data_IF_477250900202
#
_entry.id   IF_477250900202
#
_cell.length_a   1.000
_cell.length_b   1.000
_cell.length_c   1.000
_cell.angle_alpha   90.00
_cell.angle_beta   90.00
_cell.angle_gamma   90.00
#
_symmetry.space_group_name_H-M   'P 1'
#
loop_
_entity.id
_entity.type
_entity.pdbx_description
1 polymer ?
#
# COMPACT_ATOMS: atom_id res chain seq x y z
N UNK A 1 13.61 7.95 -14.67
CA UNK A 1 12.79 6.48 -13.29
C UNK A 1 13.86 5.95 -13.03
N UNK A 2 15.05 5.45 -14.02
CA UNK A 2 16.55 4.75 -13.32
C UNK A 2 17.40 6.15 -12.51
N UNK A 3 17.62 7.27 -13.22
CA UNK A 3 18.32 7.92 -12.45
C UNK A 3 17.68 8.57 -10.77
N UNK A 4 16.39 9.31 -10.82
CA UNK A 4 15.44 9.11 -9.52
C UNK A 4 15.52 7.85 -8.65
N UNK A 5 15.27 6.11 -8.77
CA UNK A 5 15.57 5.24 -8.33
C UNK A 5 17.21 5.45 -7.67
N UNK A 6 18.31 5.89 -8.03
CA UNK A 6 20.05 5.85 -7.76
C UNK A 6 19.94 6.80 -6.54
N UNK A 7 19.35 8.26 -6.98
CA UNK A 7 19.10 9.10 -6.03
C UNK A 7 18.43 8.41 -5.08
N UNK A 8 17.09 8.57 -5.39
CA UNK A 8 16.80 7.83 -3.79
C UNK A 8 17.41 6.89 -3.07
N UNK A 9 17.45 5.56 -3.48
CA UNK A 9 18.29 4.60 -2.81
C UNK A 9 19.25 4.81 -1.83
N UNK A 10 20.08 6.11 -2.41
CA UNK A 10 21.89 6.44 -2.18
C UNK A 10 21.16 7.16 -0.82
N UNK A 11 20.15 7.92 -0.85
CA UNK A 11 19.70 8.84 0.41
C UNK A 11 19.06 7.41 1.30
N UNK A 12 18.22 6.63 0.92
CA UNK A 12 17.74 6.07 1.64
C UNK A 12 19.10 5.30 2.40
N UNK A 13 20.09 4.76 1.51
CA UNK A 13 20.94 3.99 2.48
C UNK A 13 21.72 4.91 3.36
N UNK A 14 22.02 5.76 2.87
CA UNK A 14 22.88 7.32 4.25
C UNK A 14 21.92 7.18 5.67
N UNK A 15 21.06 6.86 5.47
CA UNK A 15 20.26 7.42 6.33
C UNK A 15 20.05 6.32 7.53
N UNK A 16 19.73 4.83 6.43
CA UNK A 16 19.23 3.81 7.36
C UNK A 16 20.59 2.91 7.20
N UNK A 17 21.79 3.03 7.10
CA UNK A 17 23.02 2.17 6.87
C UNK A 17 23.00 1.48 8.37
N UNK A 18 22.79 2.27 9.42
CA UNK A 18 23.31 1.87 10.86
C UNK A 18 22.39 0.74 11.17
N UNK A 19 20.81 1.03 10.86
CA UNK A 19 19.71 -0.28 11.16
C UNK A 19 19.74 -1.66 9.92
N UNK A 20 20.52 -1.62 8.67
CA UNK A 20 20.04 -2.19 8.10
C UNK A 20 20.53 -3.44 8.30
N UNK A 21 19.35 -4.70 8.72
CA UNK A 21 19.56 -6.42 8.89
C UNK A 21 18.72 -6.87 8.06
N UNK A 22 19.04 -8.36 7.32
CA UNK A 22 18.43 -9.23 7.18
C UNK A 22 16.99 -9.69 8.00
N UNK A 23 16.24 -9.00 8.61
CA UNK A 23 15.58 -9.60 10.23
C UNK A 23 15.26 -10.91 9.68
N UNK A 24 15.38 -12.01 10.66
CA UNK A 24 14.62 -13.18 10.84
C UNK A 24 12.72 -13.34 10.92
N UNK A 25 11.97 -13.85 10.86
CA UNK A 25 10.34 -13.57 10.58
C UNK A 25 10.10 -13.20 12.21
N UNK A 26 11.02 -13.65 13.18
CA UNK A 26 10.81 -13.03 14.72
C UNK A 26 10.85 -12.18 14.86
N UNK A 27 12.28 -11.41 14.64
CA UNK A 27 12.41 -10.13 14.71
C UNK A 27 12.24 -8.90 13.61
N UNK A 28 11.27 -9.43 13.03
CA UNK A 28 10.49 -8.17 12.12
C UNK A 28 9.99 -6.75 12.70
N UNK A 29 9.37 -7.24 13.65
CA UNK A 29 8.98 -6.24 14.41
C UNK A 29 9.87 -5.16 15.17
N UNK A 30 11.37 -5.82 15.86
CA UNK A 30 11.82 -5.13 15.96
C UNK A 30 12.58 -4.13 15.21
N UNK A 31 13.17 -4.75 14.08
CA UNK A 31 13.60 -4.09 12.78
C UNK A 31 12.61 -3.18 12.62
N UNK A 32 11.23 -3.45 12.41
CA UNK A 32 10.40 -2.33 11.93
C UNK A 32 10.16 -0.94 13.02
N UNK A 33 10.18 -1.63 14.08
CA UNK A 33 10.66 -0.02 15.23
C UNK A 33 11.30 0.34 15.27
N UNK A 34 12.73 -0.25 15.27
CA UNK A 34 14.25 0.68 14.62
C UNK A 34 13.90 1.42 13.59
N UNK A 35 13.07 1.12 12.72
CA UNK A 35 13.26 1.90 11.03
C UNK A 35 11.99 3.22 11.48
N UNK A 36 10.90 2.92 12.69
CA UNK A 36 10.12 4.34 12.58
C UNK A 36 10.26 4.78 13.64
N UNK A 37 11.53 4.57 14.55
CA UNK A 37 11.53 5.39 15.97
C UNK A 37 13.19 6.00 14.93
N UNK A 38 13.72 5.80 14.39
CA UNK A 38 14.72 6.60 13.25
C UNK A 38 13.51 7.96 12.80
N UNK A 39 13.28 9.09 13.57
CA UNK A 39 12.97 10.33 13.11
C UNK A 39 13.92 10.88 11.94
N UNK A 40 13.36 10.27 11.04
CA UNK A 40 14.21 11.09 9.84
C UNK A 40 13.18 11.66 9.16
N UNK A 41 12.30 12.73 9.22
CA UNK A 41 11.26 13.52 9.30
C UNK A 41 10.75 12.92 7.80
N UNK A 42 9.86 13.60 8.04
CA UNK A 42 8.44 13.12 6.62
C UNK A 42 8.84 12.79 5.08
N UNK A 43 9.76 14.05 4.54
CA UNK A 43 10.68 13.63 3.24
C UNK A 43 11.20 12.19 2.91
N UNK A 44 11.71 11.80 4.57
CA UNK A 44 12.75 10.09 4.01
C UNK A 44 11.09 9.41 4.22
N UNK A 45 10.29 9.91 4.77
CA UNK A 45 9.20 8.50 4.40
C UNK A 45 9.04 8.70 2.79
N UNK A 46 8.28 9.80 2.40
CA UNK A 46 8.03 10.11 1.13
C UNK A 46 9.00 9.35 0.62
N UNK A 47 10.36 9.38 0.50
CA UNK A 47 11.45 8.73 -0.35
C UNK A 47 11.32 7.42 -0.26
N UNK A 48 11.14 6.81 0.64
CA UNK A 48 10.86 5.72 1.44
C UNK A 48 9.68 5.05 0.53
N UNK A 49 8.22 4.95 0.59
CA UNK A 49 7.21 5.25 -0.45
C UNK A 49 7.34 4.94 -1.82
N UNK A 50 7.68 6.62 -1.83
CA UNK A 50 8.14 6.01 -3.21
C UNK A 50 8.89 5.31 -3.88
N UNK A 51 10.28 5.17 -3.41
CA UNK A 51 11.08 4.52 -4.15
C UNK A 51 10.37 2.82 -4.21
N UNK A 52 9.40 2.38 -3.20
CA UNK A 52 8.87 0.86 -2.99
C UNK A 52 7.55 0.81 -4.57
N UNK A 53 6.76 1.99 -3.86
CA UNK A 53 5.33 1.93 -4.66
C UNK A 53 5.49 3.00 -6.47
N UNK A 54 7.01 3.79 -6.57
CA UNK A 54 6.70 4.41 -8.00
C UNK A 54 8.27 3.52 -8.54
N UNK A 55 9.20 3.97 -8.00
CA UNK A 55 10.46 3.54 -8.26
C UNK A 55 10.73 2.43 -8.91
N UNK A 56 10.94 1.31 -8.21
CA UNK A 56 11.08 -0.21 -8.19
C UNK A 56 9.77 -0.94 -9.26
N UNK A 57 8.77 -0.49 -8.90
CA UNK A 57 7.65 -1.07 -9.75
C UNK A 57 7.57 -0.84 -11.48
N UNK A 58 8.11 0.80 -11.66
CA UNK A 58 8.06 1.41 -12.48
C UNK A 58 9.00 0.62 -13.44
N UNK A 59 10.51 0.55 -12.61
CA UNK A 59 11.85 -0.48 -13.12
C UNK A 59 11.44 -1.66 -13.93
N UNK A 60 10.68 -2.79 -13.12
CA UNK A 60 10.10 -3.93 -13.60
C UNK A 60 9.43 -3.66 -14.51
N UNK A 61 8.18 -2.56 -14.63
CA UNK A 61 7.58 -2.29 -15.79
C UNK A 61 7.68 -1.90 -16.90
N UNK A 62 8.93 -1.18 -16.67
CA UNK A 62 9.95 -0.63 -18.32
C UNK A 62 10.80 -1.96 -18.52
N UNK A 63 11.18 -3.09 -17.68
CA UNK A 63 12.05 -4.09 -18.08
C UNK A 63 11.65 -5.05 -18.55
N UNK A 64 10.29 -5.66 -18.48
CA UNK A 64 9.55 -6.25 -18.68
C UNK A 64 9.21 -5.97 -20.42
N UNK A 65 8.85 -4.86 -20.56
CA UNK A 65 8.31 -4.16 -21.78
C UNK A 65 9.34 -4.03 -22.66
N UNK A 66 10.06 -3.25 -22.32
CA UNK A 66 11.80 -3.48 -23.23
C UNK A 66 12.50 -4.81 -23.04
N UNK A 67 12.01 -5.99 -23.67
CA UNK A 67 12.71 -6.98 -23.32
C UNK A 67 14.52 -7.42 -23.72
N UNK A 68 15.21 -5.68 -24.05
CA UNK A 68 16.36 -5.98 -24.17
C UNK A 68 17.31 -5.72 -22.68
N UNK A 69 16.54 -4.91 -21.68
CA UNK A 69 16.70 -4.23 -20.62
C UNK A 69 15.73 -5.51 -19.17
N UNK A 70 16.62 -6.68 -19.42
CA UNK A 70 16.63 -7.50 -17.93
C UNK A 70 16.91 -7.01 -17.15
N UNK A 71 18.07 -6.26 -17.19
CA UNK A 71 19.15 -5.53 -15.98
C UNK A 71 17.77 -4.43 -15.16
N UNK A 72 17.09 -4.08 -15.22
CA UNK A 72 15.95 -2.87 -15.09
C UNK A 72 14.88 -3.75 -14.43
N UNK A 73 14.54 -5.49 -14.78
CA UNK A 73 14.30 -6.04 -13.69
C UNK A 73 14.60 -6.52 -12.23
N UNK A 74 16.20 -6.83 -12.88
CA UNK A 74 17.00 -7.09 -11.78
C UNK A 74 17.21 -5.86 -10.27
N UNK A 75 17.59 -4.76 -10.96
CA UNK A 75 17.29 -3.53 -9.96
C UNK A 75 15.97 -2.93 -10.02
N UNK A 76 15.03 -3.46 -9.77
CA UNK A 76 13.40 -3.12 -9.41
C UNK A 76 13.74 -4.18 -7.85
N UNK A 77 13.68 -5.68 -8.70
CA UNK A 77 14.17 -6.48 -7.16
C UNK A 77 14.38 -5.80 -6.40
N UNK A 78 16.09 -5.55 -6.60
CA UNK A 78 16.91 -5.58 -5.53
C UNK A 78 16.36 -3.88 -4.91
N UNK A 79 15.27 -3.06 -5.66
CA UNK A 79 14.92 -2.44 -4.94
C UNK A 79 14.37 -2.85 -3.97
N UNK A 80 13.18 -3.91 -3.91
CA UNK A 80 12.53 -4.22 -3.02
C UNK A 80 12.72 -5.17 -1.65
N UNK A 81 14.20 -5.83 -2.35
CA UNK A 81 15.14 -6.43 -1.09
C UNK A 81 15.54 -5.49 -0.40
N UNK A 82 16.20 -4.31 -1.01
CA UNK A 82 16.39 -3.42 -0.25
C UNK A 82 15.72 -2.55 0.62
N UNK A 83 14.32 -2.49 0.28
CA UNK A 83 13.07 -1.60 1.29
C UNK A 83 12.97 -2.81 2.05
N UNK A 84 13.11 -3.87 2.34
CA UNK A 84 12.47 -5.36 3.34
C UNK A 84 13.86 -4.97 4.05
N UNK A 85 15.43 -5.17 3.81
CA UNK A 85 15.95 -4.53 4.62
C UNK A 85 16.45 -3.46 5.37
N UNK A 86 15.03 -2.19 5.19
CA UNK A 86 14.56 -0.77 5.83
C UNK A 86 14.00 -1.40 6.73
N UNK A 87 12.60 -2.03 6.73
CA UNK A 87 11.77 -1.74 7.53
C UNK A 87 11.19 -3.40 7.44
N UNK A 88 12.10 -4.57 7.04
CA UNK A 88 10.94 -5.95 7.03
C UNK A 88 9.88 -5.87 6.76
N UNK A 89 9.27 -5.56 6.41
CA UNK A 89 7.97 -5.39 5.52
C UNK A 89 7.44 -6.35 4.53
N UNK A 90 6.83 -7.67 5.21
CA UNK A 90 6.64 -8.51 4.02
C UNK A 90 6.11 -8.71 3.06
N UNK A 91 5.32 -6.93 2.89
CA UNK A 91 5.15 -6.64 1.76
C UNK A 91 5.43 -6.42 0.38
N UNK A 92 6.52 -5.40 1.18
CA UNK A 92 8.03 -5.84 -0.06
C UNK A 92 8.19 -6.81 -0.78
N UNK A 93 8.40 -8.11 -0.35
CA UNK A 93 9.09 -8.80 -1.03
C UNK A 93 7.61 -9.26 -1.63
N UNK A 94 6.36 -9.61 -1.72
CA UNK A 94 5.25 -9.99 -1.81
C UNK A 94 5.32 -9.47 -3.49
N UNK A 95 5.10 -7.89 -3.57
CA UNK A 95 4.52 -6.81 -4.40
C UNK A 95 5.55 -7.01 -5.91
N UNK A 96 6.81 -7.64 -6.22
CA UNK A 96 7.78 -8.08 -7.29
C UNK A 96 7.35 -9.04 -7.67
N UNK A 97 6.56 -9.98 -6.63
CA UNK A 97 6.39 -11.41 -7.02
C UNK A 97 4.85 -11.18 -7.84
N UNK A 98 3.84 -10.28 -7.10
CA UNK A 98 2.44 -9.86 -7.31
C UNK A 98 2.82 -9.49 -9.12
N UNK A 99 3.67 -8.33 -9.01
CA UNK A 99 3.72 -7.58 -10.48
C UNK A 99 4.03 -9.07 -11.70
N UNK A 100 5.05 -9.69 -11.47
CA UNK A 100 5.71 -10.80 -12.38
C UNK A 100 4.39 -12.14 -12.69
N UNK A 101 3.68 -12.30 -11.80
CA UNK A 101 2.71 -12.65 -11.96
C UNK A 101 1.23 -12.45 -12.65
N UNK A 102 0.98 -11.66 -12.61
CA UNK A 102 0.11 -10.47 -13.12
C UNK A 102 0.26 -10.52 -14.24
N UNK A 103 1.99 -9.91 -14.56
CA UNK A 103 2.16 -9.94 -16.37
C UNK A 103 2.17 -10.99 -16.49
N UNK A 104 2.76 -12.42 -16.34
CA UNK A 104 2.46 -13.84 -16.84
C UNK A 104 1.43 -14.00 -16.98
N UNK A 105 0.04 -14.18 -16.85
CA UNK A 105 -1.29 -14.03 -16.80
C UNK A 105 -1.58 -13.33 -17.30
N UNK A 106 -1.11 -12.10 -17.54
CA UNK A 106 -1.77 -11.25 -19.09
C UNK A 106 -0.92 -11.74 -20.13
N UNK A 107 0.17 -12.41 -20.19
CA UNK A 107 0.94 -12.83 -21.05
C UNK A 107 0.21 -13.92 -22.13
N UNK A 108 -0.46 -14.72 -21.50
CA UNK A 108 -1.16 -15.84 -22.01
C UNK A 108 -2.99 -15.49 -22.04
N UNK A 109 -3.56 -14.34 -21.97
CA UNK A 109 -4.58 -13.61 -22.28
C UNK A 109 -5.33 -14.21 -20.83
N UNK A 110 -4.97 -14.27 -19.60
CA UNK A 110 -5.59 -14.64 -18.41
C UNK A 110 -6.10 -13.27 -17.92
N UNK A 111 -7.06 -12.57 -18.47
CA UNK A 111 -7.11 -10.84 -17.81
C UNK A 111 -8.59 -10.69 -17.14
N UNK A 112 -8.91 -12.17 -17.14
CA UNK A 112 -10.66 -12.30 -16.41
C UNK A 112 -10.41 -11.76 -15.21
N UNK A 113 -11.06 -11.34 -14.11
CA UNK A 113 -11.11 -11.20 -12.91
C UNK A 113 -11.53 -12.71 -12.01
N UNK A 114 -12.69 -13.48 -13.05
CA UNK A 114 -12.87 -14.75 -13.07
C UNK A 114 -11.50 -15.80 -12.00
N UNK A 115 -10.51 -15.65 -13.04
CA UNK A 115 -8.95 -16.26 -12.11
C UNK A 115 -9.03 -15.70 -10.91
N UNK A 116 -8.81 -14.56 -10.95
CA UNK A 116 -7.97 -13.79 -9.23
C UNK A 116 -9.50 -14.10 -8.20
N UNK A 117 -10.71 -14.18 -8.84
CA UNK A 117 -11.75 -14.67 -7.37
C UNK A 117 -11.98 -16.16 -7.23
N UNK A 118 -11.44 -17.03 -8.27
CA UNK A 118 -11.25 -18.16 -8.19
C UNK A 118 -9.98 -19.26 -7.64
N UNK A 119 -9.07 -18.19 -8.14
CA UNK A 119 -7.97 -18.53 -7.43
C UNK A 119 -7.63 -18.31 -5.88
N UNK A 120 -8.43 -16.86 -5.96
CA UNK A 120 -8.47 -16.74 -3.89
C UNK A 120 -9.81 -17.47 -3.70
N UNK A 121 -11.06 -18.01 -3.95
CA UNK A 121 -11.58 -19.33 -3.76
C UNK A 121 -11.08 -20.42 -3.80
N UNK A 122 -10.13 -20.93 -3.93
CA UNK A 122 -9.08 -22.24 -3.98
C UNK A 122 -8.51 -21.91 -2.99
N UNK A 123 -7.90 -20.66 -2.43
CA UNK A 123 -6.98 -20.37 -1.70
C UNK A 123 -7.45 -20.16 -0.41
N UNK A 124 -8.62 -19.80 0.05
CA UNK A 124 -9.51 -20.00 0.98
C UNK A 124 -9.85 -21.54 1.42
N UNK A 125 -10.30 -22.32 0.46
CA UNK A 125 -10.65 -23.66 0.62
C UNK A 125 -9.67 -24.75 1.10
N UNK A 126 -7.96 -24.35 0.48
CA UNK A 126 -7.10 -24.55 0.61
C UNK A 126 -6.53 -24.25 2.35
N UNK A 127 -6.64 -23.22 2.89
CA UNK A 127 -6.39 -22.76 4.00
C UNK A 127 -7.53 -23.37 5.07
N UNK A 128 -8.63 -23.39 4.65
CA UNK A 128 -9.77 -24.33 5.36
C UNK A 128 -9.32 -25.78 6.05
N UNK A 129 -8.90 -26.24 4.95
CA UNK A 129 -8.00 -27.81 4.88
C UNK A 129 -6.92 -27.71 5.67
N UNK A 130 -5.76 -27.02 6.03
CA UNK A 130 -4.48 -27.28 6.13
C UNK A 130 -4.09 -26.51 6.49
N UNK A 131 -4.45 -25.23 6.99
CA UNK A 131 -3.61 -24.33 8.05
C UNK A 131 -3.07 -24.60 9.10
N UNK A 132 -3.55 -25.66 10.10
CA UNK A 132 -3.65 -26.25 11.27
C UNK A 132 -2.26 -27.41 10.98
N UNK A 133 -1.92 -27.77 9.72
CA UNK A 133 -0.87 -29.03 9.13
C UNK A 133 0.74 -28.79 8.82
N UNK A 134 0.74 -27.17 8.09
CA UNK A 134 1.43 -26.40 7.52
C UNK A 134 1.86 -25.11 7.46
N UNK A 135 2.95 -25.04 8.22
CA UNK A 135 3.80 -23.50 8.28
C UNK A 135 3.54 -22.75 7.28
N UNK A 136 3.52 -23.32 6.16
CA UNK A 136 4.00 -22.46 5.31
C UNK A 136 2.30 -21.76 4.24
N UNK A 137 1.55 -22.81 4.77
CA UNK A 137 0.06 -22.02 4.03
C UNK A 137 -0.15 -21.90 4.95
N UNK A 138 -0.61 -21.71 6.48
CA UNK A 138 -0.66 -20.50 7.30
C UNK A 138 0.12 -19.16 7.00
N UNK A 139 1.54 -19.08 6.63
CA UNK A 139 2.01 -18.03 6.17
C UNK A 139 1.49 -17.35 4.81
N UNK A 140 1.11 -18.13 4.11
CA UNK A 140 0.21 -17.89 2.68
C UNK A 140 -0.97 -17.37 3.15
N UNK A 141 -1.81 -18.09 3.78
CA UNK A 141 -3.10 -17.60 4.13
C UNK A 141 -3.24 -16.27 5.42
N UNK A 142 -2.04 -15.89 6.11
CA UNK A 142 -1.76 -14.93 6.97
C UNK A 142 -1.42 -13.90 5.84
N UNK A 143 -0.97 -14.02 4.77
CA UNK A 143 -0.46 -13.13 3.95
C UNK A 143 -1.42 -12.48 2.63
N UNK A 144 -2.15 -13.56 2.57
CA UNK A 144 -3.44 -12.68 1.16
C UNK A 144 -4.83 -12.94 2.10
N UNK A 145 -5.15 -13.94 2.83
CA UNK A 145 -6.59 -13.90 3.26
C UNK A 145 -6.93 -13.14 4.69
N UNK A 146 -6.08 -13.37 4.90
CA UNK A 146 -6.04 -12.52 6.44
C UNK A 146 -5.79 -11.22 6.37
N UNK A 147 -4.88 -10.95 5.90
CA UNK A 147 -4.45 -9.17 5.18
C UNK A 147 -5.30 -8.41 4.19
N UNK A 148 -5.96 -9.30 2.77
CA UNK A 148 -7.02 -8.36 1.92
C UNK A 148 -8.30 -8.94 2.49
N UNK A 149 -8.69 -9.78 3.59
CA UNK A 149 -10.17 -9.76 3.54
C UNK A 149 -10.20 -9.54 4.86
N UNK A 150 -10.12 -10.58 5.58
CA UNK A 150 -10.20 -10.89 7.29
C UNK A 150 -9.87 -9.56 8.63
N UNK A 151 -8.89 -8.80 8.32
CA UNK A 151 -8.43 -7.59 8.93
C UNK A 151 -9.18 -6.53 8.35
N UNK A 152 -9.25 -6.22 7.05
CA UNK A 152 -10.36 -4.97 6.54
C UNK A 152 -11.69 -5.28 7.04
N UNK A 153 -11.96 -6.48 7.39
CA UNK A 153 -13.31 -6.62 7.34
C UNK A 153 -13.15 -6.18 9.07
N UNK A 154 -12.99 -6.74 9.73
CA UNK A 154 -12.94 -6.87 11.33
C UNK A 154 -12.52 -5.01 11.52
N UNK A 155 -11.61 -4.34 11.02
CA UNK A 155 -11.04 -2.95 11.53
C UNK A 155 -12.31 -1.96 10.84
N UNK A 156 -13.27 -2.87 9.98
CA UNK A 156 -14.55 -1.86 9.59
C UNK A 156 -15.22 -1.61 10.71
N UNK A 157 -15.80 -3.15 11.46
CA UNK A 157 -16.41 -2.84 13.11
C UNK A 157 -16.11 -2.14 13.87
N UNK A 158 -14.35 -2.25 14.18
CA UNK A 158 -14.12 -1.69 15.25
C UNK A 158 -13.69 0.14 15.10
N UNK A 159 -13.65 0.14 14.06
CA UNK A 159 -13.80 1.40 13.65
C UNK A 159 -15.12 2.79 13.43
N UNK A 160 -16.02 1.64 13.15
CA UNK A 160 -17.29 1.99 13.29
C UNK A 160 -17.96 1.90 14.83
N UNK A 161 -17.87 1.26 15.62
CA UNK A 161 -18.16 1.35 17.11
C UNK A 161 -17.74 2.22 17.73
N UNK A 162 -16.25 2.67 17.32
CA UNK A 162 -15.35 3.29 18.39
C UNK A 162 -15.28 4.93 17.40
N UNK A 163 -16.24 5.37 16.53
CA UNK A 163 -16.34 6.39 16.08
C UNK A 163 -17.90 6.62 15.86
N UNK A 164 -18.77 5.96 15.99
CA UNK A 164 -20.08 6.30 15.88
C UNK A 164 -20.19 6.76 17.55
N UNK A 165 -19.46 6.06 18.94
CA UNK A 165 -19.98 6.35 20.09
C UNK A 165 -19.51 8.28 20.49
N UNK A 166 -17.90 7.83 19.93
CA UNK A 166 -16.92 8.82 20.41
C UNK A 166 -16.63 10.17 19.54
N UNK A 167 -17.69 10.27 18.28
CA UNK A 167 -17.73 11.25 17.39
C UNK A 167 -16.82 11.01 15.99
N UNK A 168 -17.12 11.33 15.07
CA UNK A 168 -16.56 11.44 13.32
C UNK A 168 -15.57 12.59 13.70
N UNK A 169 -14.55 11.60 12.56
CA UNK A 169 -13.43 12.81 12.54
C UNK A 169 -13.52 13.95 11.12
N UNK A 170 -14.70 13.32 10.55
CA UNK A 170 -14.93 14.61 9.31
C UNK A 170 -13.68 15.03 8.51
N UNK A 171 -12.61 13.95 8.11
CA UNK A 171 -11.68 14.00 7.62
C UNK A 171 -10.60 14.93 8.52
N UNK A 172 -10.90 15.71 9.46
CA UNK A 172 -9.72 16.29 10.60
C UNK A 172 -8.71 15.62 10.64
N UNK A 173 -8.21 14.01 10.40
CA UNK A 173 -7.33 13.21 10.27
C UNK A 173 -6.44 13.47 9.50
N UNK A 174 -6.20 14.18 8.72
CA UNK A 174 -6.09 14.63 7.27
C UNK A 174 -4.95 16.11 7.59
N UNK A 175 -3.62 16.36 7.03
CA UNK A 175 -2.96 17.55 7.35
C UNK A 175 -3.77 18.68 6.99
N UNK A 176 -4.51 18.46 5.85
CA UNK A 176 -4.79 19.54 4.71
C UNK A 176 -6.41 20.22 5.51
N UNK A 177 -7.33 19.15 5.78
CA UNK A 177 -8.32 19.29 5.95
C UNK A 177 -8.70 19.78 8.11
N UNK A 178 -7.59 19.20 8.63
CA UNK A 178 -7.33 19.93 10.05
C UNK A 178 -7.12 21.23 10.20
N UNK A 179 -6.49 21.95 9.17
CA UNK A 179 -6.82 23.35 8.75
C UNK A 179 -7.95 24.13 9.26
N UNK A 180 -8.88 23.98 8.71
CA UNK A 180 -10.35 24.34 8.49
C UNK A 180 -11.28 23.50 9.46
N UNK A 181 -10.99 21.83 9.64
CA UNK A 181 -12.18 21.35 10.61
C UNK A 181 -11.10 20.51 11.62
N UNK A 182 -11.16 21.40 12.78
CA UNK A 182 -10.39 20.69 14.02
C UNK A 182 -10.85 19.38 14.46
N UNK A 183 -10.27 18.57 15.37
CA UNK A 183 -10.60 17.14 15.43
C UNK A 183 -11.56 17.15 16.69
N UNK A 184 -12.40 16.42 16.42
CA UNK A 184 -13.70 15.93 17.59
C UNK A 184 -13.33 15.89 19.29
N UNK A 185 -13.89 16.70 19.72
CA UNK A 185 -13.58 17.08 20.59
C UNK A 185 -13.29 15.90 21.81
N UNK A 186 -13.26 14.28 21.47
CA UNK A 186 -12.65 13.43 22.40
C UNK A 186 -11.25 13.36 21.99
N UNK A 187 -10.96 13.84 20.93
CA UNK A 187 -9.44 13.34 20.36
C UNK A 187 -8.63 14.49 20.16
N UNK A 188 -9.03 15.85 20.33
CA UNK A 188 -8.54 16.77 20.44
C UNK A 188 -7.27 17.31 21.36
N UNK A 189 -7.05 16.34 22.87
CA UNK A 189 -6.14 16.40 23.33
C UNK A 189 -5.35 15.11 23.11
N UNK A 190 -5.89 14.07 22.50
CA UNK A 190 -5.30 12.62 22.15
C UNK A 190 -4.20 13.08 21.80
N UNK A 191 -2.90 12.27 21.97
CA UNK A 191 -1.32 12.53 21.94
C UNK A 191 -1.23 11.38 20.33
N UNK A 192 -1.94 10.57 20.16
CA UNK A 192 -2.00 9.57 19.05
C UNK A 192 -3.10 9.98 17.86
N UNK A 193 -3.58 11.13 17.90
CA UNK A 193 -3.55 12.03 17.03
C UNK A 193 -3.08 12.69 16.10
N UNK A 194 -2.79 12.24 15.16
CA UNK A 194 -4.12 11.97 13.83
C UNK A 194 -4.42 10.87 13.44
N UNK A 195 -3.41 9.94 13.98
CA UNK A 195 -3.35 8.59 13.44
C UNK A 195 -4.60 7.45 14.30
N UNK A 196 -5.19 7.35 13.28
CA UNK A 196 -6.28 6.76 13.69
C UNK A 196 -6.43 5.38 14.10
N UNK A 197 -5.31 4.73 13.36
CA UNK A 197 -4.72 3.27 13.52
C UNK A 197 -3.99 3.31 14.75
N UNK A 198 -3.61 3.88 15.09
CA UNK A 198 -3.04 3.64 16.54
C UNK A 198 -4.05 3.69 18.40
N UNK A 199 -4.78 4.94 17.62
CA UNK A 199 -5.68 5.20 18.39
C UNK A 199 -7.04 3.86 18.71
N UNK A 200 -7.19 3.08 17.19
CA UNK A 200 -8.19 1.73 17.51
C UNK A 200 -7.27 0.75 17.58
N UNK A 201 -5.97 0.90 17.47
CA UNK A 201 -4.87 -0.63 18.59
C UNK A 201 -5.12 0.21 19.75
N UNK A 202 -4.97 1.39 20.59
CA UNK A 202 -4.72 1.10 22.18
C UNK A 202 -5.98 0.72 22.18
N UNK A 203 -7.37 1.20 21.83
CA UNK A 203 -8.60 0.60 22.17
C UNK A 203 -8.91 -0.67 22.17
N UNK A 204 -8.73 -1.45 21.26
CA UNK A 204 -9.30 -3.06 21.17
C UNK A 204 -7.85 -3.77 21.19
N UNK A 205 -6.74 -3.47 21.27
CA UNK A 205 -5.30 -4.11 21.30
C UNK A 205 -4.69 -3.93 23.06
N UNK A 206 -5.03 -2.98 23.05
CA UNK A 206 -4.37 -1.84 25.00
C UNK A 206 -3.48 -1.07 24.50
N UNK A 207 -3.35 0.04 25.24
CA UNK A 207 -2.59 1.13 25.03
C UNK A 207 -0.85 0.82 24.80
N UNK A 208 -0.60 -0.41 25.95
CA UNK A 208 0.58 -0.46 25.35
C UNK A 208 1.06 -1.06 24.32
N UNK A 209 0.07 -1.78 23.10
CA UNK A 209 0.49 -1.94 21.93
C UNK A 209 1.18 -1.23 21.37
N UNK A 210 1.88 -0.74 20.86
CA UNK A 210 2.39 -0.04 19.47
C UNK A 210 1.52 -0.20 18.26
N UNK A 211 0.65 -0.61 18.36
CA UNK A 211 0.11 -1.79 17.41
C UNK A 211 -1.12 -0.53 16.49
N UNK A 212 -0.28 -0.47 15.25
CA UNK A 212 -1.28 0.65 13.88
C UNK A 212 -2.50 -0.78 13.47
N UNK A 213 -3.66 -0.47 13.60
CA UNK A 213 -4.45 -1.03 13.03
C UNK A 213 -5.18 -0.53 11.82
N UNK A 214 -4.43 -0.62 10.84
CA UNK A 214 -4.25 -0.51 9.59
C UNK A 214 -5.60 -0.51 9.15
N UNK A 215 -6.54 0.80 8.11
CA UNK A 215 -7.54 0.66 7.70
C UNK A 215 -7.65 0.94 6.14
N UNK A 216 -8.47 0.46 5.46
CA UNK A 216 -8.57 0.49 4.18
C UNK A 216 -9.42 1.72 3.94
N UNK A 217 -9.15 2.81 2.30
CA UNK A 217 -9.95 3.82 2.59
C UNK A 217 -11.38 3.85 3.05
N UNK A 218 -12.11 2.95 2.99
CA UNK A 218 -13.83 2.92 3.15
C UNK A 218 -13.90 3.27 4.83
N UNK A 219 -12.91 2.53 5.70
CA UNK A 219 -12.76 2.27 7.24
C UNK A 219 -12.55 3.80 7.40
N UNK A 220 -10.71 4.01 7.50
CA UNK A 220 -10.42 5.33 7.83
C UNK A 220 -10.93 6.71 7.59
N UNK A 221 -11.03 6.32 5.98
CA UNK A 221 -11.60 8.10 5.69
C UNK A 221 -13.46 7.71 4.99
N UNK A 222 -14.20 6.60 5.08
CA UNK A 222 -15.33 6.42 5.03
C UNK A 222 -16.09 6.54 6.44
N UNK A 223 -15.95 4.83 7.14
CA UNK A 223 -16.88 5.07 8.22
C UNK A 223 -16.47 5.84 9.54
N UNK A 224 -15.31 6.48 9.80
CA UNK A 224 -14.72 7.26 10.87
C UNK A 224 -14.77 8.42 10.52
N UNK A 225 -14.33 9.15 8.94
CA UNK A 225 -15.12 10.55 9.07
C UNK A 225 -16.31 10.92 9.20
N UNK A 226 -17.24 10.46 8.40
CA UNK A 226 -18.36 10.55 8.33
C UNK A 226 -19.90 9.05 8.40
N UNK A 227 -19.95 7.82 8.66
CA UNK A 227 -20.27 6.67 8.67
C UNK A 227 -20.54 6.46 7.26
N UNK A 228 -21.48 5.88 7.43
CA UNK A 228 -22.04 5.07 6.17
C UNK A 228 -22.33 6.82 5.07
N UNK A 229 -22.35 7.66 5.25
CA UNK A 229 -22.35 8.60 4.16
C UNK A 229 -21.10 9.24 3.83
N UNK A 230 -20.11 8.56 4.67
CA UNK A 230 -18.45 9.24 4.40
C UNK A 230 -18.01 8.06 3.52
N UNK A 231 -18.49 6.84 3.25
CA UNK A 231 -18.11 5.51 3.41
C UNK A 231 -18.81 6.05 1.00
N UNK A 232 -19.99 6.71 1.31
CA UNK A 232 -20.36 6.50 -0.28
C UNK A 232 -19.67 8.31 -0.62
N UNK A 233 -19.00 9.01 0.05
CA UNK A 233 -18.52 10.16 -0.62
C UNK A 233 -17.20 9.87 -0.92
N UNK A 234 -16.44 8.98 0.16
CA UNK A 234 -15.00 8.53 -0.39
C UNK A 234 -15.14 7.53 -1.69
N UNK A 235 -16.48 6.81 -1.89
CA UNK A 235 -16.57 5.94 -3.27
C UNK A 235 -16.83 6.65 -4.20
N UNK A 236 -17.30 7.56 -4.18
CA UNK A 236 -17.57 8.63 -5.64
C UNK A 236 -16.18 9.53 -5.79
N UNK A 237 -15.04 9.68 -4.73
CA UNK A 237 -13.73 9.88 -4.92
C UNK A 237 -12.75 9.18 -5.51
N UNK A 238 -13.34 7.97 -4.89
CA UNK A 238 -12.26 6.78 -6.01
C UNK A 238 -13.02 6.85 -6.93
N UNK A 239 -14.13 6.58 -7.09
CA UNK A 239 -14.64 6.26 -8.62
C UNK A 239 -13.93 7.44 -9.65
N UNK A 240 -13.98 9.02 -9.44
CA UNK A 240 -13.77 9.81 -9.72
C UNK A 240 -12.29 9.65 -10.23
N UNK A 241 -11.20 9.13 -9.00
CA UNK A 241 -9.76 8.72 -9.19
C UNK A 241 -9.55 7.78 -10.66
N UNK A 242 -10.47 6.56 -10.41
CA UNK A 242 -10.24 5.40 -11.51
C UNK A 242 -10.34 5.62 -12.79
N UNK A 243 -11.64 6.26 -12.77
CA UNK A 243 -11.96 7.43 -14.38
C UNK A 243 -11.32 8.04 -14.80
N UNK A 244 -10.12 8.64 -14.19
CA UNK A 244 -9.41 9.16 -14.79
C UNK A 244 -7.99 8.68 -15.00
N UNK A 245 -7.89 7.48 -14.00
CA UNK A 245 -6.66 6.96 -14.58
C UNK A 245 -7.14 6.16 -15.47
N UNK A 246 -8.31 5.45 -15.70
CA UNK A 246 -8.30 4.79 -17.15
C UNK A 246 -8.23 6.11 -18.19
N UNK A 247 -9.20 7.06 -18.22
CA UNK A 247 -9.05 7.92 -19.37
C UNK A 247 -7.42 8.49 -19.91
N UNK A 248 -6.46 8.53 -18.80
CA UNK A 248 -5.44 9.10 -18.74
C UNK A 248 -4.32 7.81 -19.29
N UNK A 249 -4.76 6.38 -19.02
CA UNK A 249 -3.54 5.52 -19.64
C UNK A 249 -3.96 4.81 -20.50
N UNK A 250 -4.92 5.22 -20.88
CA UNK A 250 -5.10 4.83 -22.51
C UNK A 250 -4.27 4.74 -23.38
N UNK A 251 -3.29 5.88 -23.48
CA UNK A 251 -2.39 6.30 -24.23
C UNK A 251 -0.77 5.49 -23.90
N UNK A 252 -0.92 4.83 -23.15
CA UNK A 252 0.51 3.86 -22.75
C UNK A 252 0.13 2.32 -22.99
N UNK A 253 1.19 1.33 -23.39
CA UNK A 253 1.13 0.22 -23.20
C UNK A 253 0.22 -0.30 -22.06
N UNK A 254 -0.72 -1.51 -22.18
CA UNK A 254 -1.46 -1.88 -21.09
C UNK A 254 -0.53 -2.82 -20.34
N UNK A 255 0.37 -3.08 -20.76
CA UNK A 255 1.37 -3.78 -19.72
C UNK A 255 2.35 -2.83 -18.80
N UNK A 256 2.65 -1.40 -19.27
CA UNK A 256 3.37 -0.37 -18.60
C UNK A 256 2.24 -0.07 -17.41
N UNK A 257 1.11 0.41 -17.74
CA UNK A 257 -0.01 0.77 -17.12
C UNK A 257 -0.82 0.00 -16.04
N UNK A 258 -1.00 -1.33 -16.12
CA UNK A 258 -1.19 -2.22 -15.27
C UNK A 258 -0.34 -2.66 -14.44
N UNK A 259 1.05 -3.05 -14.89
CA UNK A 259 2.13 -3.28 -14.02
C UNK A 259 2.26 -2.39 -12.33
N UNK A 260 2.41 -1.09 -13.13
CA UNK A 260 2.64 -0.45 -12.08
C UNK A 260 1.51 0.31 -11.03
N UNK A 261 0.38 -0.07 -12.07
CA UNK A 261 -0.41 0.01 -10.78
C UNK A 261 -0.83 -1.12 -9.96
N UNK A 262 -0.50 -2.13 -10.07
CA UNK A 262 -0.55 -3.75 -8.82
C UNK A 262 0.10 -3.19 -7.27
N UNK A 263 0.92 -2.38 -6.92
CA UNK A 263 1.40 -1.98 -5.73
C UNK A 263 0.38 -0.72 -5.27
N UNK A 264 -0.12 -0.05 -6.38
CA UNK A 264 -1.55 0.67 -6.06
C UNK A 264 -2.67 -0.20 -5.44
N UNK A 265 -3.15 -0.80 -6.52
CA UNK A 265 -3.89 -1.48 -6.19
C UNK A 265 -4.11 -2.54 -4.76
N UNK A 266 -2.99 -3.45 -4.56
CA UNK A 266 -2.86 -3.94 -3.27
C UNK A 266 -2.54 -2.32 -1.81
N UNK A 267 -2.02 -1.29 -2.05
CA UNK A 267 -2.37 -0.14 -1.49
C UNK A 267 -4.14 0.32 -1.01
N UNK A 268 -4.53 0.06 -2.03
CA UNK A 268 -5.97 -0.31 -1.29
C UNK A 268 -7.28 -0.53 -0.71
N UNK A 269 -6.90 -2.03 -0.50
CA UNK A 269 -6.88 -2.72 0.19
C UNK A 269 -6.54 -2.39 2.06
N UNK A 270 -5.71 -1.58 2.05
CA UNK A 270 -5.26 -1.55 3.78
C UNK A 270 -4.64 0.13 4.01
N UNK A 271 -4.73 0.86 3.14
CA UNK A 271 -3.92 2.18 2.46
C UNK A 271 -5.70 2.98 2.80
N UNK A 272 -5.37 4.45 3.61
CA UNK A 272 -6.67 5.66 3.53
C UNK A 272 -6.28 6.29 1.95
N UNK A 273 -6.92 6.60 1.54
CA UNK A 273 -7.00 6.80 -0.19
C UNK A 273 -6.32 8.19 -0.13
N UNK A 274 -6.29 9.15 0.88
CA UNK A 274 -5.42 10.48 0.73
C UNK A 274 -3.96 9.59 0.66
N UNK A 275 -3.90 8.87 1.17
CA UNK A 275 -2.37 8.47 1.66
C UNK A 275 -1.45 8.02 0.46
N UNK A 276 -3.17 7.06 -0.09
CA UNK A 276 -2.04 6.64 -1.54
C UNK A 276 -1.60 7.11 -2.27
N UNK A 277 -2.98 8.63 -2.54
CA UNK A 277 -2.92 9.38 -3.39
C UNK A 277 -1.47 10.25 -3.26
N UNK A 278 -1.16 10.37 -2.25
CA UNK A 278 0.02 11.09 -2.03
C UNK A 278 1.43 10.77 -1.86
N UNK A 279 0.99 9.67 -0.98
CA UNK A 279 2.47 9.03 -0.52
C UNK A 279 3.01 7.74 -1.18
N UNK A 280 1.75 6.85 -1.81
CA UNK A 280 1.78 5.61 -2.67
C UNK A 280 2.51 5.85 -4.11
N UNK A 281 2.37 7.55 -4.84
CA UNK A 281 2.11 7.73 -5.60
C UNK A 281 0.95 7.62 -6.90
N UNK A 282 -0.06 7.16 -5.98
CA UNK A 282 -1.29 7.71 -7.01
C UNK A 282 -1.76 8.96 -7.57
N UNK A 283 -0.90 10.01 -7.12
CA UNK A 283 -1.60 10.83 -8.04
C UNK A 283 0.19 11.36 -8.86
N UNK A 284 1.53 10.89 -8.29
CA UNK A 284 2.46 10.70 -9.64
C UNK A 284 2.06 10.16 -10.54
N UNK A 285 1.44 8.94 -10.45
CA UNK A 285 1.13 8.39 -11.70
C UNK A 285 0.08 8.99 -12.66
N UNK A 286 -1.01 9.17 -12.16
CA UNK A 286 -2.32 9.62 -12.70
C UNK A 286 -1.38 11.41 -13.76
N UNK A 287 -0.53 11.95 -12.94
CA UNK A 287 0.20 13.38 -13.59
C UNK A 287 1.03 12.46 -15.12
N UNK A 288 1.80 11.61 -14.26
CA UNK A 288 2.69 11.04 -15.44
C UNK A 288 1.74 10.66 -16.46
N UNK A 289 0.77 9.85 -16.32
CA UNK A 289 -0.12 9.05 -17.59
C UNK A 289 -0.84 10.58 -18.34
N UNK A 290 -0.99 11.27 -17.77
CA UNK A 290 -1.65 13.03 -18.03
C UNK A 290 -0.70 13.61 -19.05
N UNK A 291 0.64 14.06 -18.56
CA UNK A 291 1.39 14.72 -18.68
C UNK A 291 2.44 14.58 -20.30
N UNK A 292 3.10 12.80 -19.80
CA UNK A 292 3.97 12.02 -20.41
C UNK A 292 4.25 10.70 -20.53
N UNK A 293 3.73 9.93 -21.69
CA UNK A 293 5.21 9.40 -22.54
C UNK A 293 4.37 9.49 -23.85
N UNK A 294 3.42 9.89 -24.39
CA UNK A 294 2.55 10.16 -25.38
C UNK A 294 3.42 11.22 -26.31
N UNK A 295 4.49 10.55 -26.38
CA UNK A 295 5.35 10.17 -27.93
C UNK A 295 6.45 9.86 -28.19
N UNK A 296 6.34 8.15 -28.11
CA UNK A 296 7.17 7.59 -29.06
C UNK A 296 6.45 6.47 -29.71
N UNK A 297 5.77 6.25 -30.88
CA UNK A 297 5.24 5.32 -31.78
C UNK A 297 6.71 4.18 -32.12
N UNK A 298 7.38 4.09 -31.29
CA UNK A 298 8.37 3.03 -31.84
C UNK A 298 8.73 2.65 -29.89
N UNK A 299 7.96 1.43 -29.30
CA UNK A 299 8.48 0.76 -28.37
C UNK A 299 7.63 -0.57 -29.04
#
# INVERSE_FOLDING_TARGET
>A
MLFGFIIVALVLFVVYRDILSFAAIDDVYTQRFAASDLDSGALIGYFRTYFTYVFSPALIAIGITLKRKRWMILAGVGGYIFSYLIDASKISLVIPLAILVFSLMKSRGLDSTAFFTAGIAILAAVASLFTEHSLFVRFIVDLVLLRSIAIPGQTFSQYYDLFYDRGYTYWSNTKIINLIVPPPGVFKLDPMWPNLGTIVGAEFYGADSRMNANANLFVGEGIAAAGPIGVLAIGLVLAYWLRSLDRFSQKWPATISMTVMVPIGLGLTNVHLTTLLLSFGGLFWLVAFKTGLAKRKRL
#
